data_IF_823205310960
#
_entry.id   IF_823205310960
#
_cell.length_a   1.000
_cell.length_b   1.000
_cell.length_c   1.000
_cell.angle_alpha   90.00
_cell.angle_beta   90.00
_cell.angle_gamma   90.00
#
_symmetry.space_group_name_H-M   'P 1'
#
loop_
_entity.id
_entity.type
_entity.pdbx_description
1 polymer ?
#
# COMPACT_ATOMS: atom_id res chain seq x y z
N UNK A 1 0.18 12.02 -6.88
CA UNK A 1 -0.82 11.09 -6.75
C UNK A 1 -0.73 10.17 -5.63
N UNK A 2 -1.65 9.32 -5.22
CA UNK A 2 -2.10 8.62 -4.15
C UNK A 2 -2.38 7.42 -4.60
N UNK A 3 -1.90 6.59 -3.28
CA UNK A 3 -2.31 4.95 -3.40
C UNK A 3 -3.26 5.13 -2.59
N UNK A 4 -4.54 4.26 -2.73
CA UNK A 4 -5.44 3.85 -2.10
C UNK A 4 -5.38 1.90 -1.45
N UNK A 5 -5.54 2.39 -0.14
CA UNK A 5 -4.84 0.96 0.61
C UNK A 5 -6.37 0.55 0.76
N UNK A 6 -6.74 -0.87 0.74
CA UNK A 6 -8.03 -1.20 0.98
C UNK A 6 -8.01 -2.47 1.36
N UNK A 7 -9.00 -2.40 2.81
CA UNK A 7 -8.47 -4.32 3.37
C UNK A 7 -9.60 -5.21 2.47
N UNK A 8 -8.84 -6.45 2.79
CA UNK A 8 -9.81 -7.26 2.70
C UNK A 8 -11.14 -7.51 3.33
N UNK A 9 -11.52 -7.31 4.59
CA UNK A 9 -12.24 -7.27 5.16
C UNK A 9 -13.15 -5.70 4.83
N UNK A 10 -12.76 -4.26 4.04
CA UNK A 10 -13.46 -3.26 3.87
C UNK A 10 -13.49 -2.58 4.68
N UNK A 11 -12.65 -2.73 6.26
CA UNK A 11 -12.75 -1.30 7.48
C UNK A 11 -11.49 -0.76 7.30
N UNK A 12 -10.30 -0.83 6.22
CA UNK A 12 -9.90 0.18 6.09
C UNK A 12 -9.68 0.59 4.57
N UNK A 13 -9.83 2.19 4.52
CA UNK A 13 -10.01 2.27 3.02
C UNK A 13 -8.83 3.78 3.10
N UNK A 14 -8.28 4.02 3.16
CA UNK A 14 -6.94 5.44 2.95
C UNK A 14 -6.20 5.54 1.69
N UNK A 15 -6.29 6.71 1.40
CA UNK A 15 -5.70 7.18 0.55
C UNK A 15 -4.37 7.56 0.49
N UNK A 16 -2.96 7.29 0.29
CA UNK A 16 -1.98 7.36 0.83
C UNK A 16 -1.46 8.68 -0.51
N UNK A 17 -1.12 9.76 -0.21
CA UNK A 17 -0.54 10.91 -0.96
C UNK A 17 1.10 10.34 -1.16
N UNK A 18 1.47 9.96 -2.43
CA UNK A 18 2.92 9.97 -2.54
C UNK A 18 3.53 10.58 -4.06
N UNK A 19 4.69 10.09 -4.41
CA UNK A 19 5.23 9.95 -5.83
C UNK A 19 5.51 9.06 -6.42
N UNK A 20 5.72 8.47 -7.93
CA UNK A 20 6.11 7.38 -8.58
C UNK A 20 7.84 7.16 -8.44
N UNK A 21 8.54 8.23 -7.57
CA UNK A 21 10.07 8.31 -7.58
C UNK A 21 10.00 6.86 -5.92
N UNK A 22 8.68 7.23 -4.94
CA UNK A 22 8.60 6.75 -3.51
C UNK A 22 8.90 5.23 -3.73
N UNK A 23 9.70 4.54 -2.99
CA UNK A 23 9.49 3.24 -2.82
C UNK A 23 8.32 2.66 -2.61
N UNK A 24 7.89 1.46 -2.33
CA UNK A 24 6.28 0.91 -1.84
C UNK A 24 6.72 1.05 -0.34
N UNK A 25 7.97 0.23 0.36
CA UNK A 25 7.84 0.73 1.59
C UNK A 25 7.79 1.63 2.19
N UNK A 26 8.12 2.78 1.65
CA UNK A 26 7.93 4.40 2.14
C UNK A 26 6.72 4.90 2.18
N UNK A 27 5.71 4.30 1.27
CA UNK A 27 4.28 4.57 1.49
C UNK A 27 3.68 3.73 2.21
N UNK A 28 3.79 2.84 2.59
CA UNK A 28 3.70 1.56 3.52
C UNK A 28 3.84 2.31 4.96
N UNK A 29 5.03 2.97 5.25
CA UNK A 29 5.66 3.78 6.31
C UNK A 29 4.46 4.93 6.90
N UNK A 30 4.08 5.39 5.80
CA UNK A 30 3.28 6.37 5.69
C UNK A 30 1.61 5.80 6.26
N UNK A 31 1.28 4.76 6.14
CA UNK A 31 0.24 4.46 6.28
C UNK A 31 0.00 3.62 7.88
N UNK A 32 1.37 2.66 8.14
CA UNK A 32 1.51 2.88 9.41
C UNK A 32 0.93 4.04 10.45
N UNK A 33 1.25 4.85 9.63
CA UNK A 33 1.48 6.60 11.02
C UNK A 33 -0.39 6.83 10.92
N UNK A 34 -1.48 6.41 10.57
CA UNK A 34 -2.41 6.33 10.35
C UNK A 34 -3.17 5.39 11.19
N UNK A 35 -2.46 4.39 10.25
CA UNK A 35 -3.09 2.68 11.31
C UNK A 35 -2.01 2.35 12.21
N UNK A 36 -1.37 2.77 13.22
CA UNK A 36 -0.17 1.97 13.82
C UNK A 36 -0.22 0.45 14.13
N UNK A 37 -1.51 0.08 14.65
CA UNK A 37 -2.01 -1.08 15.14
C UNK A 37 -1.44 -2.08 13.34
N UNK A 38 -1.26 -1.96 12.70
CA UNK A 38 -0.74 -3.03 11.25
C UNK A 38 0.65 -2.74 11.27
N UNK A 39 1.56 -2.33 11.67
CA UNK A 39 2.89 -2.03 12.13
C UNK A 39 3.80 -3.60 12.48
N UNK A 40 2.58 -3.71 13.51
CA UNK A 40 3.38 -5.41 13.81
C UNK A 40 2.16 -6.97 13.02
N UNK A 41 1.35 -6.30 12.45
CA UNK A 41 0.80 -7.55 11.79
C UNK A 41 1.67 -8.11 10.74
N UNK A 42 1.42 -9.22 9.64
CA UNK A 42 2.35 -10.15 8.51
C UNK A 42 1.04 -9.34 7.74
N UNK A 43 1.25 -8.32 7.15
CA UNK A 43 0.88 -7.62 6.06
C UNK A 43 1.54 -8.24 4.24
N UNK A 44 0.39 -8.37 3.79
CA UNK A 44 0.56 -8.49 2.26
C UNK A 44 -0.09 -7.30 1.49
N UNK A 45 0.22 -7.17 0.58
CA UNK A 45 0.03 -5.94 -0.12
C UNK A 45 -0.31 -6.49 -1.89
N UNK A 46 -1.16 -6.25 -2.64
CA UNK A 46 -1.47 -7.02 -3.80
C UNK A 46 -1.82 -5.54 -4.53
N UNK A 47 -1.48 -5.64 -5.86
CA UNK A 47 -2.01 -4.73 -6.85
C UNK A 47 -2.13 -5.72 -8.11
N UNK A 48 -3.16 -5.25 -8.78
CA UNK A 48 -3.49 -6.29 -9.80
C UNK A 48 -3.77 -7.91 -9.63
N UNK A 49 -3.46 -7.96 -8.30
CA UNK A 49 -3.75 -9.49 -7.81
C UNK A 49 -2.53 -9.72 -7.52
N UNK A 50 -1.34 -9.16 -7.81
CA UNK A 50 0.00 -9.83 -7.36
C UNK A 50 0.91 -9.21 -6.55
N UNK A 51 1.96 -9.84 -5.78
CA UNK A 51 2.40 -9.14 -4.70
C UNK A 51 2.92 -8.44 -4.91
N UNK A 52 2.65 -6.92 -4.01
CA UNK A 52 3.78 -6.08 -4.59
C UNK A 52 4.99 -5.85 -3.97
N UNK A 53 6.52 -5.30 -4.68
CA UNK A 53 7.73 -5.55 -3.86
C UNK A 53 8.07 -3.78 -3.37
N UNK A 54 8.18 -4.01 -2.44
CA UNK A 54 8.42 -3.06 -1.19
C UNK A 54 9.39 -2.59 -1.63
N UNK A 55 10.54 -2.83 -2.05
CA UNK A 55 11.83 -2.59 -2.18
C UNK A 55 12.20 -1.65 -3.73
N UNK A 56 10.79 -2.21 -4.59
CA UNK A 56 10.46 -1.01 -5.81
C UNK A 56 9.77 0.12 -5.97
N UNK A 57 9.81 1.12 -6.90
CA UNK A 57 9.17 2.12 -6.39
C UNK A 57 7.80 1.75 -7.18
N UNK A 58 6.99 2.67 -6.77
CA UNK A 58 5.69 3.02 -6.68
C UNK A 58 5.18 2.89 -8.64
N UNK A 59 6.35 3.50 -9.30
CA UNK A 59 6.10 3.29 -10.60
C UNK A 59 6.77 1.74 -11.16
N UNK A 60 7.83 1.24 -10.59
CA UNK A 60 8.14 0.08 -10.53
C UNK A 60 7.30 -0.87 -10.63
N UNK A 61 6.31 -0.50 -9.53
CA UNK A 61 5.35 -1.76 -9.06
C UNK A 61 4.06 -1.28 -10.06
N UNK A 62 3.99 -0.53 -11.20
CA UNK A 62 3.03 -0.25 -12.03
C UNK A 62 2.01 0.12 -11.12
N UNK A 63 2.10 0.85 -10.56
CA UNK A 63 0.72 1.31 -9.66
C UNK A 63 0.59 2.80 -10.10
N UNK A 64 -0.64 3.12 -10.41
CA UNK A 64 -1.40 4.17 -11.15
C UNK A 64 -2.09 4.95 -10.46
N UNK A 65 -1.83 6.10 -10.04
CA UNK A 65 -2.80 6.93 -9.39
C UNK A 65 -4.12 6.78 -9.04
N UNK A 66 -4.09 6.79 -7.90
CA UNK A 66 -5.23 6.54 -7.45
C UNK A 66 -5.60 4.36 -7.48
N UNK A 67 -4.80 3.84 -7.77
CA UNK A 67 -4.95 2.48 -7.98
C UNK A 67 -5.28 1.79 -6.36
N UNK A 68 -6.54 1.18 -6.46
CA UNK A 68 -6.45 0.40 -5.53
C UNK A 68 -5.58 -0.58 -5.06
N UNK A 69 -4.65 -0.90 -3.84
CA UNK A 69 -4.20 -1.82 -3.29
C UNK A 69 -4.73 -2.34 -2.42
N UNK A 70 -4.93 -3.47 -2.39
CA UNK A 70 -5.07 -4.60 -1.43
C UNK A 70 -4.46 -5.02 -0.25
N UNK A 71 -5.02 -4.76 1.07
CA UNK A 71 -3.70 -5.34 2.10
C UNK A 71 -4.46 -6.66 2.72
N UNK A 72 -4.02 -7.50 2.91
CA UNK A 72 -4.05 -8.62 3.06
C UNK A 72 -3.29 -8.70 4.42
N UNK A 73 -4.22 -9.69 5.71
CA UNK A 73 -3.07 -9.28 7.06
C UNK A 73 -3.77 -10.59 7.37
N UNK A 74 -2.62 -11.29 7.89
CA UNK A 74 -2.75 -12.62 8.68
C UNK A 74 -2.39 -12.57 9.89
#
# INVERSE_FOLDING_TARGET
MCVNFISTDQTIHKAIPCIPGNTFAEVEEKLYQFIPEYRETNNTFLAYGSPVLRFKTISENKIGDGLPVTLVTQ
#
